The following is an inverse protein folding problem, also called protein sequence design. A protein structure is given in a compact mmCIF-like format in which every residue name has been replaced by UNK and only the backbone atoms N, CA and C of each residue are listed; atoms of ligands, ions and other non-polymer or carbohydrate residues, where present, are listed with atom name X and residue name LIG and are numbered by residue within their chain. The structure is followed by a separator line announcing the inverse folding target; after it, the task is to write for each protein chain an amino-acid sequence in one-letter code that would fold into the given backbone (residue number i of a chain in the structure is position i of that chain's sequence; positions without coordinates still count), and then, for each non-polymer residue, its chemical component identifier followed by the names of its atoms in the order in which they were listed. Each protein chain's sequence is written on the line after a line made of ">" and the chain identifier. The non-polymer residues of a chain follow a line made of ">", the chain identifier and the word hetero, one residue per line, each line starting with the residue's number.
data_IF_430708843431
#
_entry.id   IF_430708843431
#
_cell.length_a   1.000
_cell.length_b   1.000
_cell.length_c   1.000
_cell.angle_alpha   90.00
_cell.angle_beta   90.00
_cell.angle_gamma   90.00
#
_symmetry.space_group_name_H-M   'P 1'
#
loop_
_entity.id
_entity.type
_entity.pdbx_description
1 polymer ?
#
# COMPACT_ATOMS: atom_id res chain seq x y z
N UNK A 1 -7.16 27.81 -39.48
CA UNK A 1 -6.44 26.46 -40.02
C UNK A 1 -5.61 26.28 -38.69
N UNK A 2 -4.45 27.15 -39.37
CA UNK A 2 -3.16 27.08 -38.26
C UNK A 2 -3.10 27.04 -36.75
N UNK A 3 -4.08 27.60 -36.39
CA UNK A 3 -4.28 28.02 -34.71
C UNK A 3 -5.05 26.64 -34.03
N UNK A 4 -5.86 25.88 -34.64
CA UNK A 4 -6.71 24.53 -34.18
C UNK A 4 -5.78 23.60 -34.10
N UNK A 5 -4.52 23.33 -34.80
CA UNK A 5 -4.00 22.38 -34.88
C UNK A 5 -2.75 22.60 -33.69
N UNK A 6 -2.57 24.02 -33.59
CA UNK A 6 -1.55 23.83 -32.17
C UNK A 6 -2.34 24.38 -30.64
N UNK A 7 -3.90 24.04 -30.40
CA UNK A 7 -4.24 23.89 -29.47
C UNK A 7 -4.95 22.66 -29.06
N UNK A 8 -4.84 21.55 -30.29
CA UNK A 8 -5.48 20.31 -30.19
C UNK A 8 -4.11 19.39 -29.82
N UNK A 9 -2.60 20.16 -30.14
CA UNK A 9 -1.23 19.39 -29.90
C UNK A 9 -1.49 19.65 -28.47
N UNK A 10 -1.42 20.53 -28.09
CA UNK A 10 -1.05 21.63 -26.75
C UNK A 10 -1.57 20.74 -25.36
N UNK A 11 -3.26 20.25 -26.16
CA UNK A 11 -4.53 19.44 -24.88
C UNK A 11 -3.62 17.94 -24.73
N UNK A 12 -3.36 17.40 -26.12
CA UNK A 12 -2.96 15.94 -26.27
C UNK A 12 -1.24 15.80 -25.05
N UNK A 13 -1.01 16.70 -24.46
CA UNK A 13 0.07 16.53 -23.40
C UNK A 13 -0.18 17.48 -22.30
N UNK A 14 -1.35 17.20 -21.77
CA UNK A 14 -2.00 17.22 -20.69
C UNK A 14 -2.37 15.55 -20.55
N UNK A 15 -1.68 15.04 -20.47
CA UNK A 15 -1.57 13.78 -19.23
C UNK A 15 -2.24 13.48 -18.49
N UNK A 16 -3.77 12.87 -18.02
CA UNK A 16 -3.83 13.04 -16.77
C UNK A 16 -2.59 12.44 -15.91
N UNK A 17 -1.97 13.14 -15.17
CA UNK A 17 -1.00 12.58 -14.18
C UNK A 17 -1.71 11.89 -13.53
N UNK A 18 -2.24 10.67 -13.64
CA UNK A 18 -3.29 9.84 -12.68
C UNK A 18 -2.75 9.46 -11.26
N UNK A 19 -2.88 10.23 -10.16
CA UNK A 19 -2.74 10.14 -9.08
C UNK A 19 -2.32 8.74 -8.69
N UNK A 20 -1.64 8.37 -8.20
CA UNK A 20 -1.17 7.11 -7.77
C UNK A 20 -2.10 6.73 -6.96
N UNK A 21 -4.03 5.95 -7.13
CA UNK A 21 -4.49 6.21 -6.30
C UNK A 21 -4.32 5.66 -4.83
N UNK A 22 -3.11 4.84 -4.70
CA UNK A 22 -2.57 4.10 -3.44
C UNK A 22 -1.44 5.08 -2.34
N UNK A 23 -1.65 6.75 -2.89
CA UNK A 23 -0.89 7.40 -2.58
C UNK A 23 -1.86 7.94 -0.94
N UNK A 24 -1.01 8.58 -0.17
CA UNK A 24 -2.28 8.94 1.39
C UNK A 24 -1.81 8.45 2.51
N UNK A 25 -2.76 8.97 3.03
CA UNK A 25 -2.73 8.09 4.89
C UNK A 25 -3.98 7.62 5.03
N UNK A 26 -3.72 5.95 5.51
CA UNK A 26 -4.53 4.90 4.93
C UNK A 26 -4.44 4.22 6.62
N UNK A 27 -5.67 4.20 7.26
CA UNK A 27 -5.98 3.10 8.58
C UNK A 27 -6.87 1.89 8.30
N UNK A 28 -5.55 0.83 8.99
CA UNK A 28 -6.54 -0.16 8.66
C UNK A 28 -7.67 -0.97 10.14
N UNK A 29 -8.69 -1.10 9.20
CA UNK A 29 -9.86 -1.20 10.11
C UNK A 29 -10.87 -2.30 10.73
N UNK A 30 -10.19 -3.38 9.68
CA UNK A 30 -10.34 -5.04 9.84
C UNK A 30 -9.36 -5.62 9.40
N UNK A 31 -8.76 -6.92 10.31
CA UNK A 31 -8.11 -7.82 10.32
C UNK A 31 -9.16 -9.55 10.04
N UNK A 32 -8.36 -10.42 9.23
CA UNK A 32 -9.44 -11.54 8.56
C UNK A 32 -7.82 -12.15 8.99
N UNK A 33 -8.70 -13.56 9.92
CA UNK A 33 -7.12 -14.47 9.64
C UNK A 33 -8.15 -15.88 9.51
N UNK A 34 -7.53 -16.96 9.07
CA UNK A 34 -8.09 -18.24 8.75
C UNK A 34 -8.37 -18.64 10.33
N UNK A 35 -9.52 -19.74 10.38
CA UNK A 35 -9.71 -19.51 11.50
C UNK A 35 -9.14 -20.98 12.44
N UNK A 36 -8.26 -21.55 11.69
CA UNK A 36 -6.41 -22.18 12.36
C UNK A 36 -5.65 -21.28 12.51
N UNK A 37 -5.68 -19.94 12.86
CA UNK A 37 -4.58 -19.41 13.31
C UNK A 37 -5.04 -18.93 14.64
N UNK A 38 -3.97 -19.47 15.81
CA UNK A 38 -4.24 -19.03 17.52
C UNK A 38 -2.97 -17.97 17.43
N UNK A 39 -2.04 -17.28 16.97
CA UNK A 39 -0.84 -16.83 17.12
C UNK A 39 -1.41 -15.66 17.36
N UNK A 40 -0.56 -14.40 17.63
CA UNK A 40 -0.38 -13.09 17.69
C UNK A 40 0.05 -12.56 15.80
N UNK A 41 -0.27 -11.84 15.18
CA UNK A 41 0.02 -11.27 14.00
C UNK A 41 0.15 -9.80 14.15
N UNK A 42 1.53 -9.40 13.79
CA UNK A 42 1.81 -8.31 13.10
C UNK A 42 1.43 -7.45 12.03
N UNK A 43 0.76 -6.60 11.77
CA UNK A 43 0.13 -5.89 10.98
C UNK A 43 0.42 -4.26 11.12
N UNK A 44 0.28 -3.73 9.81
CA UNK A 44 0.61 -1.94 10.04
C UNK A 44 -1.08 -1.80 10.31
N UNK A 45 -1.20 -0.93 11.60
CA UNK A 45 -2.49 0.09 12.07
C UNK A 45 -2.85 1.20 11.07
N UNK A 46 -1.62 1.78 11.13
CA UNK A 46 -1.59 3.45 10.63
C UNK A 46 -0.45 3.39 9.74
N UNK A 47 -0.85 3.86 8.39
CA UNK A 47 0.75 3.81 7.55
C UNK A 47 0.12 5.18 6.02
N UNK A 48 1.22 5.60 5.32
CA UNK A 48 1.17 6.40 4.55
C UNK A 48 2.07 6.39 3.49
N UNK A 49 1.83 6.56 2.58
CA UNK A 49 2.61 6.30 1.11
C UNK A 49 1.94 7.14 0.48
N UNK A 50 3.82 8.08 0.52
CA UNK A 50 4.25 8.98 -0.47
C UNK A 50 4.98 8.58 -1.77
N UNK A 51 4.74 10.04 -2.81
CA UNK A 51 6.05 9.62 -3.91
C UNK A 51 6.84 10.83 -4.04
N UNK A 52 8.37 10.25 -4.23
CA UNK A 52 9.17 11.98 -4.08
C UNK A 52 10.00 10.90 -5.59
N UNK A 53 10.07 11.97 -6.68
CA UNK A 53 10.88 11.66 -7.78
C UNK A 53 10.86 10.80 -8.42
N UNK A 54 9.52 10.09 -8.49
CA UNK A 54 8.38 8.95 -9.16
C UNK A 54 9.01 8.12 -8.57
N UNK A 55 9.46 7.52 -6.90
CA UNK A 55 9.39 6.19 -6.33
C UNK A 55 8.65 6.70 -5.41
N UNK A 56 7.74 4.93 -5.34
CA UNK A 56 7.31 5.30 -4.22
C UNK A 56 7.85 4.92 -2.81
N UNK A 57 7.82 5.54 -1.55
CA UNK A 57 8.12 5.66 -0.18
C UNK A 57 6.73 5.36 0.93
N UNK A 58 6.84 4.62 1.78
CA UNK A 58 5.95 4.93 3.18
C UNK A 58 6.25 4.46 4.18
N UNK A 59 6.14 4.57 4.99
CA UNK A 59 6.06 4.61 6.65
C UNK A 59 4.77 4.12 7.31
N UNK A 60 4.61 3.26 8.40
CA UNK A 60 3.85 2.43 9.05
C UNK A 60 4.22 2.79 10.65
N UNK A 61 2.87 2.55 11.67
CA UNK A 61 2.89 2.10 12.63
C UNK A 61 2.13 0.99 12.83
N UNK A 62 2.37 -0.11 13.57
CA UNK A 62 2.34 -1.48 13.82
C UNK A 62 0.75 -1.55 14.87
N UNK A 63 0.34 -2.43 14.68
CA UNK A 63 -0.77 -2.47 16.05
C UNK A 63 -0.32 -2.28 17.06
N UNK A 64 0.71 -2.29 18.04
CA UNK A 64 1.65 -1.24 19.25
C UNK A 64 2.67 -0.33 18.79
N UNK A 65 2.32 0.21 17.77
CA UNK A 65 2.79 1.84 17.45
C UNK A 65 3.89 1.73 17.45
N UNK A 66 4.92 0.60 16.93
CA UNK A 66 6.11 0.71 16.87
C UNK A 66 6.11 0.91 15.15
N UNK A 67 7.08 1.98 15.25
CA UNK A 67 7.15 3.04 13.77
C UNK A 67 8.48 2.19 12.72
N UNK A 68 8.38 2.20 11.41
CA UNK A 68 8.62 1.52 10.69
C UNK A 68 8.30 2.02 9.24
N UNK A 69 9.26 1.65 8.22
CA UNK A 69 9.43 2.07 7.05
C UNK A 69 9.38 1.10 5.88
N UNK A 70 8.73 0.79 4.76
CA UNK A 70 8.58 -0.35 4.17
C UNK A 70 9.97 -0.36 3.32
N UNK A 71 10.66 -1.34 3.90
CA UNK A 71 11.73 -1.92 2.66
C UNK A 71 11.61 -2.00 1.38
N UNK A 72 10.80 -2.03 0.81
CA UNK A 72 10.32 -1.91 -0.44
C UNK A 72 8.74 -1.91 -1.06
N UNK A 73 8.80 -1.13 -1.81
CA UNK A 73 7.13 -0.50 -2.09
C UNK A 73 7.59 -0.57 -3.44
N UNK A 74 6.79 -1.51 -4.49
CA UNK A 74 6.76 -1.34 -5.89
C UNK A 74 5.39 -1.67 -6.50
N UNK A 75 5.20 -0.98 -7.55
CA UNK A 75 3.66 -1.18 -8.25
C UNK A 75 4.17 -2.18 -9.01
N UNK A 76 3.05 -3.53 -8.98
CA UNK A 76 3.04 -4.75 -9.94
C UNK A 76 1.74 -4.54 -10.84
N UNK A 77 1.32 -5.71 -11.53
CA UNK A 77 0.19 -5.99 -12.30
C UNK A 77 -0.19 -4.81 -12.76
N UNK A 78 0.57 -4.30 -13.77
CA UNK A 78 0.65 -3.13 -14.15
C UNK A 78 0.24 -1.56 -13.59
N UNK A 79 0.81 -1.86 -12.86
CA UNK A 79 0.53 -1.03 -11.34
C UNK A 79 -1.47 -0.91 -10.45
N UNK A 80 -1.71 -2.03 -11.07
CA UNK A 80 -3.10 -2.23 -10.39
C UNK A 80 -3.30 -2.82 -9.05
N UNK A 81 -1.98 -3.66 -8.45
CA UNK A 81 -1.60 -3.89 -7.17
C UNK A 81 0.17 -3.34 -6.90
N UNK A 82 0.06 -3.15 -5.47
CA UNK A 82 1.29 -2.86 -4.73
C UNK A 82 1.92 -3.90 -4.01
N UNK A 83 2.95 -4.17 -3.89
CA UNK A 83 3.69 -4.84 -3.36
C UNK A 83 4.46 -4.19 -2.27
N UNK A 84 4.28 -4.49 -0.84
CA UNK A 84 5.02 -4.17 0.77
C UNK A 84 5.66 -5.39 1.02
N UNK A 85 7.18 -4.75 1.57
CA UNK A 85 7.58 -5.15 2.28
C UNK A 85 7.84 -5.26 3.73
N UNK A 86 7.79 -5.14 5.31
CA UNK A 86 8.06 -4.03 5.83
C UNK A 86 9.27 -4.71 6.93
N UNK A 87 9.89 -3.73 7.91
CA UNK A 87 11.30 -3.56 8.54
C UNK A 87 10.61 -5.00 9.60
N UNK A 88 11.54 -5.30 9.70
CA UNK A 88 11.84 -6.63 10.73
C UNK A 88 13.01 -7.72 10.25
N UNK A 89 13.64 -9.01 10.71
CA UNK A 89 14.03 -10.04 9.95
C UNK A 89 13.50 -10.35 11.27
N UNK A 90 13.03 -12.05 9.69
CA UNK A 90 12.79 -13.32 10.37
C UNK A 90 13.44 -13.56 11.51
N UNK A 91 13.42 -13.89 12.88
CA UNK A 91 14.21 -14.46 13.81
C UNK A 91 14.46 -16.10 13.59
N UNK A 92 13.79 -16.69 12.26
CA UNK A 92 14.24 -18.23 12.78
C UNK A 92 14.39 -18.36 11.01
N UNK A 93 15.63 -19.59 11.04
CA UNK A 93 15.72 -19.66 9.17
C UNK A 93 14.89 -19.91 8.42
N UNK A 94 13.85 -21.15 8.81
CA UNK A 94 12.57 -21.43 8.03
C UNK A 94 11.33 -20.48 7.85
N UNK A 95 11.56 -19.23 8.62
CA UNK A 95 10.81 -18.18 8.24
C UNK A 95 10.92 -17.16 7.07
N UNK A 96 9.77 -16.94 6.72
CA UNK A 96 9.72 -16.25 5.20
C UNK A 96 9.40 -14.95 5.84
N UNK A 97 10.35 -13.71 5.25
CA UNK A 97 9.81 -12.28 5.40
C UNK A 97 8.39 -12.15 5.42
N UNK A 98 7.37 -11.50 5.76
CA UNK A 98 5.62 -11.15 5.18
C UNK A 98 6.00 -10.37 3.86
N UNK A 99 5.06 -10.53 2.90
CA UNK A 99 4.82 -10.38 1.74
C UNK A 99 3.78 -9.64 1.60
N UNK A 100 3.25 -8.48 1.45
CA UNK A 100 2.09 -7.70 1.11
C UNK A 100 1.47 -7.48 0.03
N UNK A 101 0.48 -8.41 -0.50
CA UNK A 101 -0.27 -7.90 -1.96
C UNK A 101 -1.37 -7.13 -1.64
N UNK A 102 -1.08 -5.66 -1.98
CA UNK A 102 -2.47 -4.63 -1.90
C UNK A 102 -2.77 -4.56 -3.05
N UNK A 103 -4.33 -3.72 -2.96
CA UNK A 103 -5.18 -3.58 -3.67
C UNK A 103 -5.96 -2.67 -3.64
N UNK A 104 -6.43 -1.84 -4.53
CA UNK A 104 -7.58 -0.80 -3.90
C UNK A 104 -8.76 -2.08 -4.48
N UNK A 105 -9.76 -1.95 -3.33
CA UNK A 105 -11.40 -2.83 -3.98
C UNK A 105 -12.06 -2.02 -3.19
N UNK A 106 -13.15 -1.74 -3.77
CA UNK A 106 -14.97 -0.92 -3.11
C UNK A 106 -13.51 0.55 -2.27
N UNK A 107 -12.94 1.09 -3.09
CA UNK A 107 -11.96 2.39 -2.19
C UNK A 107 -11.35 2.05 -1.05
N UNK A 108 -11.38 0.37 -0.72
CA UNK A 108 -10.68 0.36 0.27
C UNK A 108 -9.37 -0.10 -0.24
N UNK A 109 -8.03 -0.22 0.52
CA UNK A 109 -7.04 -0.68 0.51
C UNK A 109 -6.90 -2.30 1.40
N UNK A 110 -6.78 -3.33 0.61
CA UNK A 110 -6.99 -4.83 0.75
C UNK A 110 -5.34 -4.63 0.64
N UNK A 111 -5.14 -5.65 1.96
CA UNK A 111 -3.76 -6.12 2.11
C UNK A 111 -3.72 -7.62 1.81
N UNK A 112 -3.35 -8.62 1.29
CA UNK A 112 -3.01 -9.80 1.48
C UNK A 112 -1.80 -10.19 1.61
N UNK A 113 -1.57 -10.88 3.09
CA UNK A 113 -0.28 -10.85 3.55
C UNK A 113 -0.03 -12.72 3.65
N UNK A 114 1.25 -12.39 2.80
CA UNK A 114 1.73 -14.02 3.01
C UNK A 114 3.39 -14.23 3.63
N UNK A 115 2.76 -15.20 4.51
CA UNK A 115 4.16 -15.61 5.10
C UNK A 115 4.43 -17.28 5.08
N UNK A 116 5.09 -17.51 5.44
CA UNK A 116 5.37 -19.29 5.58
C UNK A 116 4.19 -20.30 5.88
N UNK A 117 3.95 -19.86 7.22
CA UNK A 117 2.78 -20.81 7.75
C UNK A 117 1.47 -19.89 8.01
N UNK A 118 1.44 -18.36 7.94
CA UNK A 118 0.22 -17.91 8.29
C UNK A 118 0.22 -16.74 7.38
N UNK A 119 -1.12 -16.64 7.00
CA UNK A 119 -2.06 -16.13 5.77
C UNK A 119 -2.80 -15.43 6.51
N UNK A 120 -3.29 -13.59 6.36
CA UNK A 120 -3.90 -13.22 6.77
C UNK A 120 -4.24 -11.91 5.66
N UNK A 121 -5.58 -11.23 6.03
CA UNK A 121 -6.02 -9.98 5.58
C UNK A 121 -6.27 -9.09 5.88
N UNK A 122 -6.01 -7.77 5.54
CA UNK A 122 -6.22 -6.41 6.20
C UNK A 122 -7.08 -5.88 5.52
N UNK A 123 -7.93 -4.84 5.77
CA UNK A 123 -8.53 -3.56 5.18
C UNK A 123 -8.83 -2.27 5.63
N UNK A 124 -8.05 -1.39 4.72
CA UNK A 124 -7.98 -0.32 5.31
C UNK A 124 -8.31 1.08 4.28
N UNK A 125 -8.95 2.39 4.89
CA UNK A 125 -9.65 3.17 5.17
C UNK A 125 -8.81 4.54 4.97
N UNK A 126 -8.89 5.01 3.85
CA UNK A 126 -8.50 6.84 3.95
C UNK A 126 -8.58 7.46 4.61
N UNK A 127 -7.17 7.97 5.49
CA UNK A 127 -7.77 9.02 6.64
C UNK A 127 -8.25 10.47 5.74
N UNK A 128 -9.52 11.23 6.10
CA UNK A 128 -9.53 12.25 5.63
C UNK A 128 -9.10 13.48 5.89
N UNK A 129 -8.95 14.14 5.28
CA UNK A 129 -7.82 15.15 5.66
C UNK A 129 -8.04 16.40 7.12
N UNK A 130 -9.08 16.09 7.30
CA UNK A 130 -9.48 16.68 8.28
C UNK A 130 -9.95 16.34 9.70
N UNK A 131 -9.57 14.47 10.04
CA UNK A 131 -9.75 14.09 11.45
C UNK A 131 -8.54 14.52 12.03
N UNK A 132 -7.87 15.39 12.74
CA UNK A 132 -6.88 15.46 13.50
C UNK A 132 -7.55 15.52 15.22
#
# INVERSE_FOLDING_TARGET
>A
MRFFFLVISLLLFASPLYANPFLGKWHVTKVETPNTYFGEIKYPKHFELTQQNGQLSGQYHDQHGYRCDFSLIELINAGNELLLIGCGVTKHTKSWMPVHKVKLINDQLVGKVITHSTQFTWYAEAVKPDSQ
#
